data_IF_600359324671
#
_entry.id   IF_600359324671
#
_cell.length_a   1.000
_cell.length_b   1.000
_cell.length_c   1.000
_cell.angle_alpha   90.00
_cell.angle_beta   90.00
_cell.angle_gamma   90.00
#
_symmetry.space_group_name_H-M   'P 1'
#
loop_
_entity.id
_entity.type
_entity.pdbx_description
1 polymer ?
#
# COMPACT_ATOMS: atom_id res chain seq x y z
N UNK A 1 1.03 -4.80 9.25
CA UNK A 1 0.27 -6.14 8.52
C UNK A 1 0.08 -5.57 6.74
N UNK A 2 0.83 -6.55 6.10
CA UNK A 2 1.45 -6.88 4.93
C UNK A 2 -0.23 -7.71 4.50
N UNK A 3 -0.64 -7.15 3.96
CA UNK A 3 -2.00 -7.99 2.69
C UNK A 3 -1.54 -8.61 1.51
N UNK A 4 -1.80 -9.38 0.97
CA UNK A 4 -1.42 -10.47 0.16
C UNK A 4 -1.08 -9.62 -0.75
N UNK A 5 0.09 -9.53 -1.57
CA UNK A 5 0.41 -9.31 -3.34
C UNK A 5 0.66 -10.22 -3.91
N UNK A 6 -0.15 -10.31 -4.84
CA UNK A 6 -0.54 -11.08 -5.86
C UNK A 6 0.85 -11.21 -6.62
N UNK A 7 1.47 -12.09 -7.10
CA UNK A 7 3.08 -12.63 -7.44
C UNK A 7 4.22 -12.38 -6.56
N UNK A 8 4.00 -11.95 -5.11
CA UNK A 8 4.94 -11.81 -4.01
C UNK A 8 5.31 -12.45 -2.92
N UNK A 9 4.34 -13.68 -2.99
CA UNK A 9 4.63 -14.88 -1.97
C UNK A 9 5.36 -14.62 -1.08
N UNK A 10 6.78 -15.23 -1.38
CA UNK A 10 7.93 -15.15 -0.92
C UNK A 10 7.88 -13.70 0.31
N UNK A 11 7.90 -11.90 -0.50
CA UNK A 11 8.11 -11.12 0.23
C UNK A 11 6.53 -10.96 1.53
N UNK A 12 5.53 -11.40 1.23
CA UNK A 12 4.51 -11.53 1.91
C UNK A 12 4.59 -12.36 3.38
N UNK A 13 5.26 -13.68 2.67
CA UNK A 13 5.72 -14.96 4.17
C UNK A 13 7.10 -13.87 4.77
N UNK A 14 7.82 -13.59 4.03
CA UNK A 14 8.84 -13.03 4.78
C UNK A 14 8.64 -11.73 5.93
N UNK A 15 7.90 -10.71 5.36
CA UNK A 15 7.21 -9.39 6.29
C UNK A 15 6.75 -9.87 7.10
N UNK A 16 5.48 -11.29 7.32
CA UNK A 16 4.82 -11.83 8.45
C UNK A 16 5.88 -12.17 8.91
N UNK A 17 6.82 -13.37 8.43
CA UNK A 17 8.11 -13.52 9.58
C UNK A 17 8.74 -12.48 10.75
N UNK A 18 8.76 -11.14 10.06
CA UNK A 18 9.11 -9.77 10.17
C UNK A 18 8.12 -9.80 11.86
N UNK A 19 6.99 -9.29 11.08
CA UNK A 19 6.03 -9.20 12.23
C UNK A 19 5.41 -10.53 13.41
N UNK A 20 5.82 -11.75 12.98
CA UNK A 20 6.04 -12.33 14.62
C UNK A 20 7.39 -12.54 15.32
N UNK A 21 8.24 -12.11 14.75
CA UNK A 21 9.76 -11.38 15.13
C UNK A 21 9.42 -10.29 16.15
N UNK A 22 8.97 -9.55 15.37
CA UNK A 22 8.60 -8.52 16.30
C UNK A 22 7.42 -8.26 17.69
N UNK A 23 6.65 -9.19 17.75
CA UNK A 23 6.27 -9.54 18.30
C UNK A 23 6.75 -10.22 19.70
N UNK A 24 7.10 -11.14 19.19
CA UNK A 24 7.62 -12.06 20.10
C UNK A 24 8.82 -11.39 21.32
N UNK A 25 9.69 -10.69 20.16
CA UNK A 25 10.96 -9.77 20.86
C UNK A 25 10.21 -8.18 21.76
N UNK A 26 8.88 -8.25 22.12
CA UNK A 26 8.76 -7.34 22.54
C UNK A 26 7.96 -7.89 24.02
N UNK A 27 7.73 -9.03 24.09
CA UNK A 27 6.98 -9.90 24.87
C UNK A 27 8.56 -10.70 25.87
N UNK A 28 9.05 -10.74 25.11
CA UNK A 28 10.76 -10.78 25.60
C UNK A 28 11.69 -9.60 26.61
N UNK A 29 10.93 -9.16 26.18
CA UNK A 29 11.53 -7.34 26.41
C UNK A 29 10.95 -6.78 27.41
N UNK A 30 9.77 -7.25 27.71
CA UNK A 30 8.69 -6.50 28.37
C UNK A 30 9.47 -6.13 29.95
N UNK A 31 10.25 -6.84 30.55
CA UNK A 31 11.27 -6.13 31.55
C UNK A 31 12.43 -5.39 31.83
N UNK A 32 12.70 -4.59 30.47
CA UNK A 32 13.56 -4.03 29.98
C UNK A 32 13.16 -2.69 29.84
N UNK A 33 14.19 -1.40 29.33
CA UNK A 33 14.07 -0.51 28.88
C UNK A 33 13.84 -0.60 27.33
N UNK A 34 14.13 -1.72 26.62
CA UNK A 34 14.23 -1.29 25.49
C UNK A 34 12.55 -1.32 24.44
N UNK A 35 12.66 -0.85 23.53
CA UNK A 35 11.70 -0.77 23.02
C UNK A 35 11.72 -1.15 21.68
N UNK A 36 10.53 -1.52 21.18
CA UNK A 36 10.58 -2.77 19.75
C UNK A 36 9.05 -2.32 19.54
N UNK A 37 9.83 -1.62 18.29
CA UNK A 37 8.52 -1.34 16.66
C UNK A 37 8.54 -1.86 15.72
N UNK A 38 7.79 -1.74 15.15
CA UNK A 38 7.48 -2.18 13.41
C UNK A 38 6.92 -0.83 13.08
N UNK A 39 7.48 -0.72 11.62
CA UNK A 39 7.20 0.43 10.95
C UNK A 39 7.18 -0.26 9.52
N UNK A 40 5.77 -0.19 8.99
CA UNK A 40 5.42 -0.91 8.04
C UNK A 40 4.76 -0.01 6.88
N UNK A 41 5.57 0.75 6.01
CA UNK A 41 4.76 1.59 5.10
C UNK A 41 4.80 0.72 4.12
N UNK A 42 3.62 1.68 3.01
CA UNK A 42 3.09 1.07 1.85
C UNK A 42 3.69 1.35 0.34
N UNK A 43 2.95 1.99 -0.45
CA UNK A 43 3.94 2.18 -1.43
C UNK A 43 4.46 3.55 -1.40
N UNK A 44 5.95 3.25 -1.69
CA UNK A 44 7.12 4.36 -1.21
C UNK A 44 8.00 4.14 -2.39
N UNK A 45 7.61 5.17 -3.56
CA UNK A 45 8.80 5.39 -4.27
C UNK A 45 10.20 5.46 -4.02
N UNK A 46 10.64 4.54 -4.38
CA UNK A 46 12.21 4.03 -3.72
C UNK A 46 12.94 3.02 -4.81
N UNK A 47 14.27 2.83 -4.87
CA UNK A 47 14.63 1.96 -6.13
C UNK A 47 13.78 0.39 -5.82
N UNK A 48 13.26 0.04 -4.66
CA UNK A 48 12.06 -1.08 -4.37
C UNK A 48 11.49 -2.02 -5.62
N UNK A 49 11.06 -0.81 -6.11
CA UNK A 49 10.29 -1.50 -7.69
C UNK A 49 11.01 -1.56 -8.61
N UNK A 50 12.22 -0.71 -8.92
CA UNK A 50 13.37 -0.66 -9.80
C UNK A 50 13.95 -2.60 -9.73
N UNK A 51 14.76 -2.85 -7.96
CA UNK A 51 15.13 -3.92 -8.17
C UNK A 51 13.70 -5.23 -8.15
N UNK A 52 12.74 -5.04 -7.65
CA UNK A 52 11.55 -6.40 -7.77
C UNK A 52 11.19 -5.94 -9.42
N UNK A 53 11.65 -6.01 -10.27
CA UNK A 53 11.20 -5.81 -11.53
C UNK A 53 12.47 -6.24 -12.50
N UNK A 54 13.74 -6.39 -11.66
CA UNK A 54 14.85 -6.95 -12.40
C UNK A 54 15.69 -5.62 -13.46
N UNK A 55 15.70 -4.59 -12.92
CA UNK A 55 15.67 -3.16 -13.58
C UNK A 55 14.76 -2.62 -14.47
N UNK A 56 13.69 -3.15 -14.97
CA UNK A 56 12.55 -2.52 -15.74
C UNK A 56 11.97 -1.79 -15.13
N UNK A 57 12.95 -0.79 -15.69
CA UNK A 57 11.64 0.82 -14.68
C UNK A 57 10.22 1.25 -15.19
N UNK A 58 10.00 1.15 -16.60
CA UNK A 58 8.83 1.18 -17.07
C UNK A 58 7.44 0.02 -15.97
N UNK A 59 8.03 -0.89 -15.76
CA UNK A 59 7.20 -1.45 -14.67
C UNK A 59 7.19 -0.92 -13.60
N UNK A 60 8.15 -0.38 -12.94
CA UNK A 60 8.10 -0.01 -11.87
C UNK A 60 7.37 1.46 -11.34
N UNK A 61 7.50 1.97 -12.46
CA UNK A 61 6.29 3.20 -12.85
C UNK A 61 5.45 3.03 -12.61
N UNK A 62 5.27 2.01 -13.58
CA UNK A 62 3.43 1.59 -13.70
C UNK A 62 2.94 1.25 -12.27
N UNK A 63 3.60 0.93 -11.33
CA UNK A 63 2.82 0.35 -10.18
C UNK A 63 2.71 2.36 -9.40
N UNK A 64 3.15 3.08 -9.13
CA UNK A 64 2.68 4.59 -8.46
C UNK A 64 2.10 5.31 -9.96
N UNK A 65 1.47 4.65 -10.88
CA UNK A 65 0.73 5.30 -11.88
C UNK A 65 -0.88 6.26 -11.38
N UNK A 66 -0.88 7.32 -11.09
CA UNK A 66 -2.21 7.95 -11.05
C UNK A 66 -2.76 8.03 -9.47
N UNK A 67 -1.06 7.46 -8.52
CA UNK A 67 -1.42 8.18 -7.49
C UNK A 67 0.11 8.94 -6.99
N UNK A 68 0.21 9.30 -5.81
CA UNK A 68 1.36 10.37 -4.98
C UNK A 68 1.72 9.18 -4.12
N UNK A 69 2.76 8.44 -4.37
CA UNK A 69 3.08 7.32 -3.37
C UNK A 69 4.05 8.10 -2.16
N UNK A 70 3.73 7.69 -0.75
CA UNK A 70 5.26 8.03 0.29
C UNK A 70 6.49 8.39 -0.30
N UNK A 71 7.28 8.92 0.04
CA UNK A 71 9.01 9.09 0.04
C UNK A 71 9.52 8.28 0.86
N UNK A 72 10.76 8.31 0.56
CA UNK A 72 11.72 7.46 1.63
C UNK A 72 11.80 8.76 2.68
N UNK A 73 11.47 10.22 2.39
CA UNK A 73 12.03 10.97 3.43
C UNK A 73 10.63 10.44 4.53
N UNK A 74 9.24 10.22 3.94
CA UNK A 74 8.02 10.49 4.71
C UNK A 74 8.39 9.02 5.76
N UNK A 75 9.10 8.47 5.62
CA UNK A 75 9.53 6.94 6.52
C UNK A 75 10.48 7.26 7.22
N UNK A 76 11.38 8.28 6.92
CA UNK A 76 11.85 8.79 7.90
C UNK A 76 11.79 9.69 8.91
N UNK A 77 11.00 10.55 8.64
CA UNK A 77 10.19 11.13 9.44
C UNK A 77 9.32 10.44 10.67
N UNK A 78 8.80 9.94 10.24
CA UNK A 78 7.87 8.82 11.00
C UNK A 78 9.30 7.76 12.03
N UNK A 79 10.07 7.70 11.22
CA UNK A 79 11.15 6.56 12.15
C UNK A 79 11.55 7.44 12.88
N UNK A 80 12.01 8.64 12.99
CA UNK A 80 12.45 9.97 14.13
C UNK A 80 11.59 10.07 14.91
N UNK A 81 10.00 10.33 14.35
CA UNK A 81 9.47 10.45 15.60
C UNK A 81 8.95 9.40 16.58
N UNK A 82 8.66 8.27 16.28
CA UNK A 82 8.62 7.05 16.96
C UNK A 82 10.14 7.02 17.83
N UNK A 83 11.40 7.21 17.37
CA UNK A 83 12.73 7.23 18.05
C UNK A 83 12.74 8.77 19.06
N UNK A 84 11.84 9.46 18.62
CA UNK A 84 12.11 10.70 19.97
C UNK A 84 11.41 10.10 20.91
N UNK A 85 10.05 9.73 21.06
CA UNK A 85 9.39 8.99 22.08
C UNK A 85 10.25 9.06 23.59
N UNK A 86 9.14 9.77 24.43
CA UNK A 86 9.75 9.28 26.15
C UNK A 86 9.93 7.93 26.32
N UNK A 87 10.96 7.48 27.01
CA UNK A 87 11.42 6.27 27.47
C UNK A 87 10.21 4.91 27.81
N UNK A 88 8.93 5.50 28.17
CA UNK A 88 8.17 5.11 28.98
C UNK A 88 7.03 4.87 27.57
N UNK A 89 7.64 5.06 26.47
CA UNK A 89 6.32 5.23 25.23
C UNK A 89 6.96 4.13 24.01
N UNK A 90 6.20 3.12 23.77
CA UNK A 90 6.73 2.27 22.98
C UNK A 90 5.44 2.51 21.93
N UNK A 91 5.27 2.86 20.58
CA UNK A 91 4.73 3.22 19.49
C UNK A 91 5.05 1.50 18.66
N UNK A 92 4.01 0.68 19.21
CA UNK A 92 4.53 -0.87 18.86
C UNK A 92 4.59 -1.14 17.36
N UNK A 93 3.25 -0.84 16.70
CA UNK A 93 2.81 -0.95 15.95
C UNK A 93 2.39 0.34 14.21
N UNK A 94 3.01 0.70 13.58
CA UNK A 94 2.82 2.19 12.40
C UNK A 94 2.86 1.66 10.78
N UNK A 95 1.25 1.81 10.24
CA UNK A 95 1.04 1.46 8.81
C UNK A 95 0.98 2.65 8.50
N UNK A 96 1.85 3.26 7.28
CA UNK A 96 1.89 4.28 6.73
C UNK A 96 1.28 4.08 5.15
N UNK A 97 0.41 4.77 4.87
CA UNK A 97 -0.08 4.41 3.60
C UNK A 97 -0.26 5.92 3.13
N UNK A 98 0.30 6.04 1.63
CA UNK A 98 -0.53 7.60 0.94
C UNK A 98 -2.30 7.73 0.86
N UNK A 99 -2.39 8.47 1.03
CA UNK A 99 -3.69 9.16 0.97
C UNK A 99 -4.74 8.45 0.09
N UNK A 100 -4.13 8.66 -0.93
CA UNK A 100 -4.67 7.46 -1.97
C UNK A 100 -4.94 6.41 -1.79
N UNK A 101 -4.43 5.62 -1.01
CA UNK A 101 -4.51 3.93 -0.66
C UNK A 101 -4.95 3.52 0.50
N UNK A 102 -6.41 2.82 0.60
CA UNK A 102 -6.91 2.15 1.13
C UNK A 102 -6.41 1.14 1.59
N UNK A 103 -5.88 -0.02 0.74
CA UNK A 103 -5.35 -1.43 0.78
C UNK A 103 -4.46 -1.47 -0.64
N UNK A 104 -4.03 -2.82 -0.05
CA UNK A 104 -2.63 -2.91 -1.13
C UNK A 104 -2.80 -2.92 -2.72
N UNK A 105 -4.06 -3.20 -2.56
CA UNK A 105 -4.75 -3.12 -4.17
C UNK A 105 -5.92 -2.29 -4.46
N UNK A 106 -6.24 -1.53 -3.63
CA UNK A 106 -7.28 -0.80 -3.76
C UNK A 106 -6.76 1.25 -3.20
N UNK A 107 -6.30 1.24 -4.88
CA UNK A 107 -6.19 2.92 -4.47
C UNK A 107 -7.00 3.90 -5.03
N UNK A 108 -7.31 5.46 -5.00
CA UNK A 108 -8.38 6.52 -5.64
C UNK A 108 -8.35 6.18 -6.95
N UNK A 109 -6.90 5.86 -7.29
CA UNK A 109 -7.01 5.76 -9.16
C UNK A 109 -8.02 4.66 -9.65
N UNK A 110 -7.72 3.15 -8.90
CA UNK A 110 -8.61 2.03 -8.93
C UNK A 110 -10.02 2.23 -8.72
N UNK A 111 -10.43 3.16 -8.06
CA UNK A 111 -12.02 3.39 -8.17
C UNK A 111 -12.64 4.31 -8.78
N UNK A 112 -11.78 5.23 -9.37
CA UNK A 112 -12.35 6.51 -10.52
C UNK A 112 -12.34 5.40 -11.61
N UNK A 113 -11.29 4.19 -11.92
CA UNK A 113 -11.25 3.40 -13.15
C UNK A 113 -12.80 2.75 -13.64
N UNK A 114 -13.04 2.10 -11.90
CA UNK A 114 -14.73 1.07 -12.24
C UNK A 114 -15.98 1.64 -12.82
N UNK A 115 -15.71 3.39 -11.37
CA UNK A 115 -16.79 4.64 -12.18
C UNK A 115 -17.04 4.96 -13.39
N UNK A 116 -15.62 4.98 -14.31
CA UNK A 116 -15.70 5.15 -15.24
C UNK A 116 -16.14 4.18 -16.38
N UNK A 117 -15.80 3.25 -16.16
CA UNK A 117 -16.45 1.99 -16.73
C UNK A 117 -17.86 1.93 -16.82
N UNK A 118 -18.72 1.77 -15.12
CA UNK A 118 -20.09 1.67 -15.40
C UNK A 118 -20.72 2.64 -15.66
N UNK A 119 -20.09 4.17 -15.80
CA UNK A 119 -20.55 5.09 -16.67
C UNK A 119 -20.55 4.84 -18.01
N UNK A 120 -19.53 4.92 -18.88
CA UNK A 120 -19.75 4.43 -20.33
C UNK A 120 -20.65 3.20 -20.76
N UNK A 121 -20.66 1.85 -19.60
CA UNK A 121 -21.72 1.10 -19.92
C UNK A 121 -23.16 1.24 -19.63
N UNK A 122 -23.37 2.05 -18.69
CA UNK A 122 -24.82 3.08 -18.49
C UNK A 122 -25.00 3.94 -19.51
N UNK A 123 -24.28 4.53 -20.14
CA UNK A 123 -24.26 5.43 -21.16
C UNK A 123 -24.31 4.74 -22.97
N UNK A 124 -23.88 3.64 -22.58
CA UNK A 124 -24.00 2.80 -23.74
C UNK A 124 -25.34 2.29 -23.86
N UNK A 125 -26.04 1.20 -22.74
CA UNK A 125 -27.32 1.04 -22.54
C UNK A 125 -28.47 2.01 -22.87
N UNK A 126 -28.27 3.37 -22.96
CA UNK A 126 -29.23 3.99 -22.79
C UNK A 126 -28.80 4.55 -24.39
N UNK A 127 -27.84 4.50 -25.42
CA UNK A 127 -28.01 4.59 -26.65
C UNK A 127 -28.57 3.80 -27.44
N UNK A 128 -28.46 2.14 -27.03
CA UNK A 128 -29.16 1.24 -26.99
C UNK A 128 -29.83 1.12 -27.49
N UNK A 129 -31.09 1.51 -26.29
CA UNK A 129 -32.96 1.51 -26.48
C UNK A 129 -33.42 2.84 -27.29
N UNK A 130 -32.66 3.22 -27.82
CA UNK A 130 -33.00 4.13 -28.87
C UNK A 130 -33.21 4.18 -30.60
N UNK A 131 -32.34 2.78 -30.88
CA UNK A 131 -32.39 2.20 -32.17
C UNK A 131 -33.41 1.26 -32.17
N UNK A 132 -34.51 0.98 -31.48
CA UNK A 132 -35.12 0.06 -31.25
C UNK A 132 -36.63 0.45 -32.46
N UNK A 133 -36.97 1.65 -32.86
CA UNK A 133 -38.38 2.52 -33.08
C UNK A 133 -38.14 2.81 -34.33
N UNK A 134 -36.97 2.80 -35.55
CA UNK A 134 -37.16 3.34 -36.77
C UNK A 134 -37.15 2.86 -37.63
N UNK A 135 -37.68 1.37 -37.78
CA UNK A 135 -37.91 1.01 -39.18
C UNK A 135 -39.73 0.35 -39.34
N UNK A 136 -40.31 0.79 -40.03
CA UNK A 136 -41.85 0.03 -40.64
C UNK A 136 -42.41 1.60 -41.65
#
# INVERSE_FOLDING_TARGET
>A
MVAGLSGGGIYCASKRAVDAITCTLRLELVSTKINVTSIDPRMVETEFSVVRFYGDKAKADAVYKGIEPLTGQDVAELVVFVASRKPHVNVANVLLLPTNQAAQHLSSAHQRFGRQTDFKHSQMKLHSHNYSGATS
#
